data_IF_750477682630
#
_entry.id   IF_750477682630
#
_cell.length_a   1.000
_cell.length_b   1.000
_cell.length_c   1.000
_cell.angle_alpha   90.00
_cell.angle_beta   90.00
_cell.angle_gamma   90.00
#
_symmetry.space_group_name_H-M   'P 1'
#
loop_
_entity.id
_entity.type
_entity.pdbx_description
1 polymer ?
#
# COMPACT_ATOMS: atom_id res chain seq x y z
N UNK A 1 -10.54 19.70 27.38
CA UNK A 1 -11.39 19.16 26.06
C UNK A 1 -10.11 18.89 24.78
N UNK A 2 -10.76 17.71 24.67
CA UNK A 2 -9.94 16.83 23.54
C UNK A 2 -9.84 17.43 22.11
N UNK A 3 -8.80 17.86 21.24
CA UNK A 3 -8.97 19.02 19.90
C UNK A 3 -8.60 17.82 19.07
N UNK A 4 -9.47 17.47 18.20
CA UNK A 4 -9.36 16.70 16.71
C UNK A 4 -8.21 16.91 16.03
N UNK A 5 -7.63 16.43 15.14
CA UNK A 5 -6.47 16.54 14.56
C UNK A 5 -7.40 17.09 13.09
N UNK A 6 -6.68 18.35 12.67
CA UNK A 6 -7.78 19.04 11.64
C UNK A 6 -7.24 18.89 10.44
N UNK A 7 -6.30 18.04 10.34
CA UNK A 7 -5.61 17.30 9.25
C UNK A 7 -6.64 16.83 8.27
N UNK A 8 -7.43 15.50 9.08
CA UNK A 8 -8.41 14.95 8.56
C UNK A 8 -9.72 15.74 7.62
N UNK A 9 -9.93 17.17 8.30
CA UNK A 9 -11.17 17.55 7.64
C UNK A 9 -10.06 18.67 5.70
N UNK A 10 -9.08 18.03 5.86
CA UNK A 10 -8.02 18.12 4.24
C UNK A 10 -8.41 17.02 3.38
N UNK A 11 -8.80 16.00 3.76
CA UNK A 11 -8.93 15.36 3.00
C UNK A 11 -10.24 15.16 2.23
N UNK A 12 -9.94 14.28 0.85
CA UNK A 12 -11.20 14.36 0.08
C UNK A 12 -12.74 13.44 0.69
N UNK A 13 -13.78 14.39 0.27
CA UNK A 13 -14.85 13.57 1.11
C UNK A 13 -14.98 12.75 -0.45
N UNK A 14 -15.68 11.41 0.57
CA UNK A 14 -16.21 10.48 -0.46
C UNK A 14 -15.07 9.78 -0.43
N UNK A 15 -14.55 8.27 0.04
CA UNK A 15 -13.96 7.53 -0.61
C UNK A 15 -14.77 6.39 -1.46
N UNK A 16 -13.89 6.63 -2.65
CA UNK A 16 -14.36 6.12 -3.82
C UNK A 16 -15.06 5.02 -4.14
N UNK A 17 -14.74 4.17 -3.25
CA UNK A 17 -15.42 2.61 -3.17
C UNK A 17 -16.84 2.96 -2.28
N UNK A 18 -17.74 3.18 -1.18
CA UNK A 18 -18.38 3.64 -0.64
C UNK A 18 -19.45 4.40 -1.89
N UNK A 19 -18.98 5.15 -2.43
CA UNK A 19 -19.49 5.91 -3.63
C UNK A 19 -20.20 5.03 -4.99
N UNK A 20 -19.06 4.41 -5.21
CA UNK A 20 -19.25 3.38 -6.20
C UNK A 20 -20.37 2.35 -5.70
N UNK A 21 -20.37 1.88 -4.78
CA UNK A 21 -21.33 0.84 -4.24
C UNK A 21 -22.74 1.66 -4.10
N UNK A 22 -22.68 2.52 -3.30
CA UNK A 22 -23.93 3.36 -3.38
C UNK A 22 -24.78 3.67 -4.81
N UNK A 23 -23.73 4.17 -6.26
CA UNK A 23 -24.50 4.27 -7.40
C UNK A 23 -24.73 2.91 -8.11
N UNK A 24 -23.79 1.65 -7.47
CA UNK A 24 -24.49 -0.14 -8.04
C UNK A 24 -25.49 0.05 -7.55
N UNK A 25 -25.74 -0.04 -6.41
CA UNK A 25 -27.06 -0.30 -5.44
C UNK A 25 -27.96 0.28 -5.77
N UNK A 26 -28.04 1.81 -6.15
CA UNK A 26 -29.29 2.52 -6.44
C UNK A 26 -30.35 1.83 -8.35
N UNK A 27 -28.30 1.91 -8.65
CA UNK A 27 -28.48 1.41 -10.34
C UNK A 27 -29.14 0.35 -10.77
N UNK A 28 -29.08 -0.84 -9.53
CA UNK A 28 -29.86 -2.22 -9.85
C UNK A 28 -31.14 -2.44 -9.02
N UNK A 29 -31.53 -1.45 -8.22
CA UNK A 29 -32.75 -1.04 -7.75
C UNK A 29 -33.80 -0.40 -8.59
N UNK A 30 -33.19 0.38 -9.72
CA UNK A 30 -34.33 1.24 -10.92
C UNK A 30 -34.16 -0.02 -11.98
N UNK A 31 -33.22 -0.53 -12.18
CA UNK A 31 -32.70 -1.57 -13.77
C UNK A 31 -33.20 -2.94 -14.02
N UNK A 32 -33.49 -3.64 -12.49
CA UNK A 32 -34.12 -4.90 -12.32
C UNK A 32 -33.11 -5.76 -13.13
N UNK A 33 -31.64 -5.33 -12.99
CA UNK A 33 -29.99 -5.78 -13.77
C UNK A 33 -29.37 -6.60 -12.94
N UNK A 34 -29.08 -7.93 -13.27
CA UNK A 34 -28.38 -9.41 -12.56
C UNK A 34 -27.21 -8.94 -13.47
N UNK A 35 -26.72 -7.99 -14.63
CA UNK A 35 -25.71 -7.92 -15.47
C UNK A 35 -24.70 -6.96 -15.40
N UNK A 36 -24.20 -6.38 -14.08
CA UNK A 36 -23.69 -5.63 -13.89
C UNK A 36 -22.23 -5.78 -13.67
N UNK A 37 -21.52 -5.94 -15.03
CA UNK A 37 -20.10 -5.64 -14.98
C UNK A 37 -18.88 -5.04 -14.04
N UNK A 38 -18.60 -5.36 -13.49
CA UNK A 38 -17.57 -4.39 -11.87
C UNK A 38 -16.63 -4.90 -12.34
N UNK A 39 -15.91 -3.26 -12.97
CA UNK A 39 -14.69 -3.42 -13.68
C UNK A 39 -14.00 -2.57 -12.62
N UNK A 40 -14.72 -1.66 -11.63
CA UNK A 40 -13.90 -0.49 -10.47
C UNK A 40 -13.17 -0.99 -9.28
N UNK A 41 -13.01 -1.93 -9.03
CA UNK A 41 -12.32 -2.67 -8.27
C UNK A 41 -11.33 -4.03 -8.59
N UNK A 42 -10.11 -4.04 -8.37
CA UNK A 42 -9.52 -5.33 -8.61
C UNK A 42 -9.55 -6.03 -7.09
N UNK A 43 -10.22 -6.83 -7.09
CA UNK A 43 -10.33 -8.28 -6.26
C UNK A 43 -9.82 -9.55 -6.44
N UNK A 44 -9.64 -10.29 -5.48
CA UNK A 44 -9.02 -11.61 -5.41
C UNK A 44 -10.49 -12.39 -5.88
N UNK A 45 -10.10 -13.02 -6.87
CA UNK A 45 -11.44 -13.81 -7.80
C UNK A 45 -11.42 -15.26 -8.02
N UNK A 46 -10.05 -15.78 -7.01
CA UNK A 46 -9.76 -17.32 -7.02
C UNK A 46 -10.13 -17.33 -5.04
N UNK A 47 -10.49 -19.16 -4.75
CA UNK A 47 -10.80 -19.47 -3.22
C UNK A 47 -9.37 -19.02 -3.39
N UNK A 48 -8.93 -19.80 -1.58
CA UNK A 48 -8.22 -19.56 -1.32
C UNK A 48 -7.25 -21.12 -1.25
N UNK A 49 -6.11 -21.58 -1.94
CA UNK A 49 -5.45 -23.05 -2.24
C UNK A 49 -5.73 -23.85 -1.25
N UNK A 50 -5.84 -24.95 -1.21
CA UNK A 50 -5.80 -26.23 -0.34
C UNK A 50 -4.97 -26.52 0.32
N UNK A 51 -3.54 -25.95 0.39
CA UNK A 51 -2.28 -26.44 1.04
C UNK A 51 -2.68 -24.99 2.18
N UNK A 52 -3.46 -23.52 1.89
CA UNK A 52 -3.11 -22.46 3.03
C UNK A 52 -4.57 -23.24 4.15
N UNK A 53 -5.48 -23.56 3.30
CA UNK A 53 -6.62 -23.71 4.15
C UNK A 53 -6.03 -25.09 4.94
N UNK A 54 -5.29 -26.24 4.52
CA UNK A 54 -4.89 -26.87 5.81
C UNK A 54 -3.97 -26.63 6.50
N UNK A 55 -2.92 -25.97 6.33
CA UNK A 55 -2.16 -25.19 7.57
C UNK A 55 -2.99 -24.49 8.03
N UNK A 56 -4.10 -23.44 7.69
CA UNK A 56 -4.83 -22.78 9.03
C UNK A 56 -5.63 -23.44 10.07
N UNK A 57 -5.97 -24.73 9.73
CA UNK A 57 -6.94 -25.93 10.53
C UNK A 57 -5.76 -26.58 11.69
N UNK A 58 -4.80 -26.93 10.55
CA UNK A 58 -3.23 -27.17 11.58
C UNK A 58 -2.90 -26.06 12.44
N UNK A 59 -3.35 -25.36 12.80
CA UNK A 59 -2.30 -24.08 13.57
C UNK A 59 -3.59 -23.58 14.42
N UNK A 60 -5.35 -24.13 13.78
CA UNK A 60 -6.63 -23.98 14.59
C UNK A 60 -6.31 -24.95 15.63
N UNK A 61 -6.10 -26.20 15.31
CA UNK A 61 -5.83 -27.29 15.86
C UNK A 61 -4.67 -27.63 17.16
N UNK A 62 -3.76 -26.81 17.20
CA UNK A 62 -2.77 -26.66 17.72
C UNK A 62 -3.13 -25.36 18.68
N UNK A 63 -3.71 -24.34 18.37
CA UNK A 63 -3.91 -23.50 19.54
C UNK A 63 -5.21 -23.70 20.37
N UNK A 64 -5.49 -24.94 20.25
CA UNK A 64 -6.77 -25.51 21.11
C UNK A 64 -6.04 -26.62 22.43
N UNK A 65 -4.62 -26.96 22.08
CA UNK A 65 -3.87 -27.40 23.24
C UNK A 65 -3.40 -26.69 23.96
N UNK A 66 -2.63 -26.90 25.13
CA UNK A 66 -2.05 -26.82 26.09
C UNK A 66 -0.53 -26.78 25.57
N UNK A 67 -0.37 -27.32 24.61
CA UNK A 67 1.42 -27.25 24.35
C UNK A 67 1.27 -26.54 23.28
N UNK A 68 0.16 -26.13 22.32
CA UNK A 68 0.36 -25.36 21.08
C UNK A 68 -0.10 -24.20 20.98
N UNK A 69 -0.89 -23.85 22.41
CA UNK A 69 -1.44 -22.60 22.32
C UNK A 69 -0.37 -21.20 22.74
N UNK A 70 -0.37 -19.98 21.74
CA UNK A 70 0.20 -19.31 21.76
C UNK A 70 -0.06 -17.68 22.49
N UNK A 71 0.34 -17.18 23.42
CA UNK A 71 0.26 -15.78 23.92
C UNK A 71 0.69 -14.94 22.76
N UNK A 72 1.19 -13.62 23.53
CA UNK A 72 1.80 -12.71 22.94
C UNK A 72 3.38 -13.49 22.23
N UNK A 73 3.47 -13.36 20.55
CA UNK A 73 4.48 -13.54 20.14
C UNK A 73 5.49 -12.27 19.98
N UNK A 74 6.66 -12.29 19.31
CA UNK A 74 7.67 -11.81 19.16
C UNK A 74 7.36 -10.10 18.41
N UNK A 75 7.97 -9.49 18.97
CA UNK A 75 7.26 -7.75 18.24
C UNK A 75 7.04 -8.07 17.02
N UNK A 76 8.38 -8.36 16.43
CA UNK A 76 9.12 -8.38 14.55
C UNK A 76 8.05 -9.81 14.30
N UNK A 77 7.91 -10.28 14.81
CA UNK A 77 7.43 -11.55 14.28
C UNK A 77 7.99 -12.88 14.53
N UNK A 78 7.31 -13.88 14.44
CA UNK A 78 8.45 -15.39 14.59
C UNK A 78 9.56 -15.54 13.82
N UNK A 79 10.54 -16.03 14.52
CA UNK A 79 12.15 -15.85 13.85
C UNK A 79 11.45 -16.73 12.78
N UNK A 80 11.47 -18.05 12.84
CA UNK A 80 10.91 -19.23 11.81
C UNK A 80 10.45 -18.33 10.42
N UNK A 81 9.35 -17.85 10.56
CA UNK A 81 9.02 -17.01 9.76
C UNK A 81 9.23 -15.72 9.04
N UNK A 82 10.25 -15.05 10.11
CA UNK A 82 10.97 -14.17 9.15
C UNK A 82 11.68 -14.68 8.54
N UNK A 83 12.87 -15.90 9.26
CA UNK A 83 13.83 -16.80 8.45
C UNK A 83 13.20 -17.54 7.28
N UNK A 84 11.44 -17.85 6.83
CA UNK A 84 11.34 -18.40 5.63
C UNK A 84 11.00 -17.26 4.86
N UNK A 85 10.72 -16.07 4.95
CA UNK A 85 10.23 -15.05 4.34
C UNK A 85 11.98 -14.14 3.42
N UNK A 86 12.91 -14.20 4.76
CA UNK A 86 13.92 -14.10 4.21
C UNK A 86 14.39 -14.78 2.99
N UNK A 87 14.66 -16.12 3.49
CA UNK A 87 14.77 -17.49 2.21
C UNK A 87 14.45 -17.61 0.89
N UNK A 88 12.72 -17.41 1.34
CA UNK A 88 12.08 -17.56 -0.23
C UNK A 88 12.06 -16.71 -0.99
N UNK A 89 11.57 -14.86 -0.18
CA UNK A 89 11.41 -14.08 -0.98
C UNK A 89 11.92 -13.32 -1.70
N UNK A 90 13.54 -13.31 -0.74
CA UNK A 90 14.79 -12.55 -0.89
C UNK A 90 16.20 -13.24 -1.14
N UNK A 91 16.42 -13.99 -0.66
CA UNK A 91 17.76 -14.91 -0.92
C UNK A 91 18.17 -15.61 -2.06
N UNK A 92 16.48 -16.40 -2.24
CA UNK A 92 15.96 -17.39 -3.55
C UNK A 92 16.30 -16.54 -4.86
N UNK A 93 16.36 -15.49 -4.71
CA UNK A 93 16.12 -14.09 -5.89
C UNK A 93 17.33 -13.43 -5.77
N UNK A 94 18.75 -13.96 -5.19
CA UNK A 94 20.13 -12.98 -5.17
C UNK A 94 19.77 -11.74 -4.14
N UNK A 95 18.82 -11.55 -3.46
CA UNK A 95 19.04 -10.25 -2.35
C UNK A 95 19.71 -11.26 -1.00
N UNK A 96 20.51 -10.70 -0.79
CA UNK A 96 21.20 -10.54 0.31
C UNK A 96 20.44 -9.86 1.53
N UNK A 97 19.37 -10.37 2.56
CA UNK A 97 18.91 -10.28 3.48
C UNK A 97 18.60 -10.89 4.82
N UNK A 98 18.81 -10.20 5.76
CA UNK A 98 19.07 -10.88 7.07
C UNK A 98 17.29 -11.18 7.71
N UNK A 99 17.18 -12.19 8.35
CA UNK A 99 15.81 -11.97 9.32
C UNK A 99 15.45 -11.24 10.30
N UNK A 100 16.60 -10.27 10.87
CA UNK A 100 16.54 -9.40 11.51
C UNK A 100 15.85 -8.18 11.13
N UNK A 101 16.15 -8.00 9.44
CA UNK A 101 15.84 -6.77 8.48
C UNK A 101 13.88 -6.72 8.54
N UNK A 102 13.45 -8.04 8.98
CA UNK A 102 12.26 -8.18 8.24
C UNK A 102 11.41 -8.45 9.87
N UNK A 103 9.97 -6.95 9.07
CA UNK A 103 9.02 -7.01 10.24
C UNK A 103 7.82 -7.87 9.81
N UNK A 104 7.04 -8.57 10.47
CA UNK A 104 5.74 -9.42 10.34
C UNK A 104 4.87 -7.99 10.70
N UNK A 105 3.68 -7.46 9.66
CA UNK A 105 2.62 -6.42 10.35
C UNK A 105 1.34 -7.73 9.81
N UNK A 106 0.30 -6.64 10.25
CA UNK A 106 -1.36 -7.03 9.19
C UNK A 106 -1.42 -6.49 8.10
N UNK A 107 -0.15 -5.65 6.98
CA UNK A 107 -0.21 -5.77 5.93
C UNK A 107 0.48 -4.57 5.57
N UNK A 108 0.51 -4.41 4.10
CA UNK A 108 1.63 -3.30 3.41
C UNK A 108 0.86 -1.94 3.85
N UNK A 109 0.07 -1.69 3.52
CA UNK A 109 -1.10 -0.37 3.99
C UNK A 109 -0.91 0.36 5.17
N UNK A 110 -0.97 -0.51 6.54
CA UNK A 110 -0.86 -0.37 7.78
C UNK A 110 0.86 -0.12 7.95
N UNK A 111 1.48 -0.65 7.21
CA UNK A 111 3.03 -0.62 7.06
C UNK A 111 3.20 0.73 6.63
N UNK A 112 3.01 1.17 5.24
CA UNK A 112 3.20 2.52 4.63
C UNK A 112 2.26 3.33 5.61
N UNK A 113 1.53 3.74 6.27
CA UNK A 113 1.58 4.33 6.92
C UNK A 113 2.08 4.57 8.30
N UNK A 114 2.13 3.69 9.54
CA UNK A 114 3.25 3.47 10.58
C UNK A 114 4.19 3.80 10.79
N UNK A 115 4.92 3.68 9.24
CA UNK A 115 6.38 3.83 9.13
C UNK A 115 6.50 5.52 8.59
N UNK A 116 5.58 6.58 8.20
CA UNK A 116 5.79 7.80 9.01
C UNK A 116 5.78 8.33 10.47
N UNK A 117 5.21 7.39 11.50
CA UNK A 117 5.71 7.59 12.96
C UNK A 117 7.26 8.06 12.76
N UNK A 118 8.44 7.31 12.22
CA UNK A 118 9.85 7.26 12.23
C UNK A 118 10.58 8.16 11.94
N UNK A 119 9.46 9.63 10.90
CA UNK A 119 10.14 10.13 9.32
C UNK A 119 9.80 11.30 10.12
N UNK A 120 10.75 12.36 9.86
CA UNK A 120 10.43 13.59 9.99
C UNK A 120 9.18 14.44 9.05
N UNK A 121 8.78 15.07 9.67
CA UNK A 121 7.74 15.63 9.16
C UNK A 121 8.07 16.66 8.02
N UNK A 122 9.13 17.12 7.91
CA UNK A 122 9.41 18.15 7.03
C UNK A 122 9.84 17.47 5.84
N UNK A 123 9.76 16.21 5.19
CA UNK A 123 10.00 15.50 4.04
C UNK A 123 9.83 15.78 3.31
N UNK A 124 10.45 16.01 2.02
CA UNK A 124 9.62 16.34 0.87
C UNK A 124 9.20 15.10 -0.32
N UNK A 125 8.16 14.75 -0.28
CA UNK A 125 7.63 13.46 -0.64
C UNK A 125 7.12 13.42 -2.16
N UNK A 126 7.44 12.72 -3.01
CA UNK A 126 7.03 12.06 -4.42
C UNK A 126 5.48 11.25 -4.13
N UNK A 127 4.95 11.36 -5.04
CA UNK A 127 4.29 10.17 -5.67
C UNK A 127 3.92 9.88 -6.87
N UNK A 128 3.64 8.80 -7.91
CA UNK A 128 2.71 8.55 -8.62
C UNK A 128 1.69 9.19 -8.79
N UNK A 129 1.36 9.42 -10.07
CA UNK A 129 0.09 10.16 -10.48
C UNK A 129 -0.44 9.55 -12.07
N UNK A 130 -1.62 8.87 -11.72
CA UNK A 130 -2.43 8.16 -10.70
C UNK A 130 -1.89 7.40 -9.50
N UNK A 131 -1.93 7.44 -8.40
CA UNK A 131 -1.60 6.65 -6.82
C UNK A 131 -2.51 6.14 -6.64
N UNK A 132 -2.46 4.99 -5.57
CA UNK A 132 -2.84 4.51 -4.39
C UNK A 132 -3.45 5.25 -3.54
N UNK A 133 -4.47 5.72 -3.02
CA UNK A 133 -4.81 7.51 -2.45
C UNK A 133 -4.44 7.15 -1.45
N UNK A 134 -4.07 5.78 -0.23
CA UNK A 134 -3.42 5.40 1.23
C UNK A 134 -1.82 6.06 1.12
N UNK A 135 -1.38 6.00 -0.01
CA UNK A 135 0.00 6.99 -0.11
C UNK A 135 -0.22 8.08 0.02
N UNK A 136 -1.35 8.83 -0.56
CA UNK A 136 -1.59 10.24 -0.57
C UNK A 136 -2.31 10.51 0.69
N UNK A 137 -3.58 9.93 1.65
CA UNK A 137 -4.17 9.46 2.55
C UNK A 137 -3.49 9.99 4.22
N UNK A 138 -2.52 8.98 3.86
CA UNK A 138 -1.90 9.09 5.25
C UNK A 138 -0.72 10.12 5.70
N UNK A 139 0.25 10.70 4.24
CA UNK A 139 0.46 11.92 4.64
C UNK A 139 -0.11 12.93 4.92
N UNK A 140 -1.54 13.31 4.36
CA UNK A 140 -2.53 14.03 4.56
C UNK A 140 -2.88 13.87 6.15
N UNK A 141 -3.12 13.18 6.40
CA UNK A 141 -3.79 12.71 8.27
C UNK A 141 -2.31 12.81 9.07
N UNK A 142 -1.21 13.14 8.40
CA UNK A 142 -0.42 13.29 9.45
C UNK A 142 0.49 14.51 9.39
N UNK A 143 -0.20 15.40 8.27
CA UNK A 143 -0.17 17.07 7.99
C UNK A 143 1.36 17.11 7.47
N UNK A 144 1.62 16.26 6.40
CA UNK A 144 2.71 16.24 5.98
C UNK A 144 2.55 17.03 4.07
N UNK A 145 1.13 17.15 3.96
CA UNK A 145 0.88 17.76 2.69
C UNK A 145 0.94 19.20 2.46
N UNK A 146 0.75 19.92 3.35
CA UNK A 146 0.09 20.99 3.25
C UNK A 146 -1.17 21.52 2.75
N UNK A 147 -1.91 22.42 1.70
CA UNK A 147 -3.22 22.41 1.85
C UNK A 147 -3.87 22.21 0.55
N UNK A 148 -5.22 21.46 0.21
CA UNK A 148 -5.50 20.77 -0.55
C UNK A 148 -5.44 21.82 -1.81
N UNK A 149 -5.77 21.82 -3.19
CA UNK A 149 -5.40 22.20 -4.30
C UNK A 149 -6.79 21.96 -5.05
N UNK A 150 -7.67 23.04 -5.88
CA UNK A 150 -8.62 22.73 -6.89
C UNK A 150 -8.42 21.73 -7.56
N UNK A 151 -7.66 21.40 -8.05
CA UNK A 151 -7.81 19.84 -8.73
C UNK A 151 -7.64 18.68 -7.80
N UNK A 152 -7.45 18.81 -6.50
CA UNK A 152 -7.42 17.55 -5.69
C UNK A 152 -6.02 17.13 -4.94
N UNK A 153 -5.46 17.70 -5.87
CA UNK A 153 -3.67 17.53 -5.30
C UNK A 153 -3.46 18.20 -4.06
N UNK A 154 -2.36 18.08 -3.67
CA UNK A 154 -1.88 19.03 -2.34
C UNK A 154 -0.74 19.83 -2.43
N UNK A 155 -0.57 20.27 -2.06
CA UNK A 155 0.49 21.72 -2.27
C UNK A 155 1.97 21.16 -1.76
N UNK A 156 2.23 20.34 -1.10
CA UNK A 156 3.32 20.02 -0.51
C UNK A 156 4.05 18.81 -1.13
N UNK A 157 2.91 17.85 -1.89
CA UNK A 157 3.43 16.66 -2.54
C UNK A 157 3.71 16.64 -3.66
N UNK A 158 4.73 16.12 -4.08
CA UNK A 158 5.65 16.14 -5.56
C UNK A 158 4.77 14.90 -6.71
N UNK A 159 3.96 15.36 -7.60
CA UNK A 159 3.28 14.32 -8.25
C UNK A 159 3.98 13.91 -9.72
N UNK A 160 3.92 12.49 -9.55
CA UNK A 160 4.79 12.06 -10.84
C UNK A 160 4.02 11.55 -11.91
N UNK A 161 3.81 12.05 -13.13
CA UNK A 161 2.68 11.76 -14.09
C UNK A 161 3.38 10.49 -14.60
N UNK A 162 2.06 9.52 -14.84
CA UNK A 162 2.57 8.21 -15.38
C UNK A 162 1.03 8.07 -16.56
N UNK A 163 1.10 8.63 -17.68
CA UNK A 163 0.71 8.51 -18.64
C UNK A 163 1.22 8.10 -20.01
N UNK A 164 0.28 7.91 -20.85
CA UNK A 164 0.62 7.68 -22.59
C UNK A 164 1.66 8.24 -22.48
N UNK A 165 1.81 9.51 -22.82
CA UNK A 165 2.91 10.37 -23.50
C UNK A 165 4.73 9.98 -22.55
N UNK A 166 4.43 9.58 -21.59
CA UNK A 166 5.98 9.10 -20.95
C UNK A 166 5.61 7.40 -20.41
N UNK A 167 5.09 6.23 -21.33
CA UNK A 167 5.13 5.08 -21.27
C UNK A 167 4.61 4.37 -20.11
N UNK A 168 3.77 5.67 -19.45
CA UNK A 168 3.10 4.82 -18.22
C UNK A 168 4.55 4.39 -16.96
N UNK A 169 5.51 5.39 -17.60
CA UNK A 169 6.92 5.05 -16.25
C UNK A 169 7.09 6.83 -15.85
N UNK A 170 6.95 6.65 -14.48
CA UNK A 170 7.14 8.08 -13.92
C UNK A 170 9.06 8.39 -13.60
N UNK A 171 8.91 10.08 -13.75
CA UNK A 171 10.07 10.73 -14.47
C UNK A 171 11.22 11.17 -12.91
N UNK A 172 12.44 11.06 -12.88
CA UNK A 172 12.73 10.80 -11.79
C UNK A 172 12.88 12.41 -11.91
N UNK A 173 12.64 12.92 -10.54
CA UNK A 173 12.38 13.99 -10.15
C UNK A 173 13.88 15.19 -10.55
N UNK A 174 13.43 16.48 -10.71
CA UNK A 174 14.92 16.90 -10.86
C UNK A 174 15.37 17.21 -9.44
N UNK A 175 14.40 17.58 -8.76
CA UNK A 175 15.04 18.31 -7.51
C UNK A 175 14.97 16.82 -6.32
N UNK A 176 16.06 17.25 -5.65
CA UNK A 176 15.98 16.34 -4.40
C UNK A 176 14.55 15.52 -3.51
N UNK A 177 13.94 14.84 -3.45
CA UNK A 177 12.90 13.73 -2.72
C UNK A 177 13.30 13.16 -1.47
N UNK A 178 12.77 13.25 -0.26
CA UNK A 178 13.27 12.52 0.58
C UNK A 178 12.28 10.93 0.82
N UNK A 179 11.42 11.04 0.11
CA UNK A 179 10.64 9.72 0.33
C UNK A 179 9.62 9.89 -1.40
N UNK A 180 9.98 8.47 -1.45
CA UNK A 180 9.49 8.22 -2.87
C UNK A 180 8.44 6.96 -2.93
N UNK A 181 6.93 7.10 -3.13
CA UNK A 181 6.30 5.73 -3.63
C UNK A 181 6.16 4.99 -4.67
N UNK A 182 6.42 3.86 -4.67
CA UNK A 182 6.94 3.41 -6.26
C UNK A 182 5.58 2.35 -5.66
N UNK A 183 4.45 2.07 -6.54
CA UNK A 183 4.07 0.57 -6.64
C UNK A 183 3.88 -0.69 -7.93
N UNK A 184 4.65 -0.98 -7.95
CA UNK A 184 4.62 -1.97 -9.52
C UNK A 184 4.28 -3.39 -9.16
N UNK A 185 3.07 -4.14 -9.91
CA UNK A 185 2.36 -3.27 -10.80
C UNK A 185 1.72 -2.11 -10.22
N UNK A 186 1.68 -0.63 -10.51
CA UNK A 186 0.88 0.19 -10.62
C UNK A 186 -0.74 0.23 -10.06
N UNK A 187 -1.19 0.88 -8.69
CA UNK A 187 -2.27 0.76 -8.24
C UNK A 187 -2.91 2.17 -8.63
N UNK A 188 -3.67 2.73 -9.69
CA UNK A 188 -4.16 1.96 -10.00
C UNK A 188 -4.32 1.63 -11.99
N UNK A 189 -3.27 2.01 -12.32
CA UNK A 189 -2.94 1.96 -13.62
C UNK A 189 -2.70 0.54 -14.33
N UNK A 190 -2.04 -0.96 -13.21
CA UNK A 190 -1.25 -2.14 -13.64
C UNK A 190 -0.19 -2.09 -14.50
N UNK A 191 0.82 -0.77 -14.50
CA UNK A 191 1.81 -0.14 -15.40
C UNK A 191 2.88 -1.36 -14.30
N UNK A 192 3.33 -1.62 -15.46
CA UNK A 192 4.98 -2.13 -14.74
C UNK A 192 6.01 -1.26 -14.97
N UNK A 193 7.28 -1.48 -14.39
CA UNK A 193 8.61 -1.23 -14.79
C UNK A 193 9.51 -2.37 -14.70
N UNK A 194 10.06 -2.00 -16.01
CA UNK A 194 11.79 -2.86 -16.12
C UNK A 194 12.73 -3.00 -15.12
N UNK A 195 13.64 -3.77 -14.70
CA UNK A 195 14.48 -3.78 -14.06
C UNK A 195 15.58 -2.54 -14.28
N UNK A 196 15.79 -2.44 -15.30
CA UNK A 196 16.53 -1.15 -16.16
C UNK A 196 16.06 -0.12 -15.64
N UNK A 197 15.17 0.43 -15.60
CA UNK A 197 14.08 1.77 -15.02
C UNK A 197 14.22 1.83 -13.77
N UNK A 198 14.04 0.48 -13.15
CA UNK A 198 13.91 0.64 -11.52
C UNK A 198 14.90 0.69 -11.06
N UNK A 199 16.43 0.76 -11.71
CA UNK A 199 17.68 0.70 -11.30
C UNK A 199 17.59 1.84 -10.93
N UNK A 200 17.45 3.11 -11.63
CA UNK A 200 17.38 4.25 -12.18
C UNK A 200 17.42 4.91 -10.90
N UNK A 201 15.99 4.64 -10.43
CA UNK A 201 15.31 4.62 -8.72
C UNK A 201 16.32 4.68 -7.90
N UNK A 202 16.90 3.54 -7.83
CA UNK A 202 18.03 3.14 -6.53
C UNK A 202 18.87 3.86 -7.16
N UNK A 203 19.58 4.10 -8.09
CA UNK A 203 20.91 4.66 -8.11
C UNK A 203 20.33 6.51 -8.16
N UNK A 204 19.57 6.88 -8.16
CA UNK A 204 18.89 8.09 -7.75
C UNK A 204 18.75 8.52 -6.09
N UNK A 205 18.29 7.44 -5.74
CA UNK A 205 18.25 7.19 -4.39
C UNK A 205 19.60 7.16 -3.35
N UNK A 206 20.99 6.50 -4.16
CA UNK A 206 22.09 6.36 -3.49
C UNK A 206 22.84 7.67 -3.87
N UNK A 207 22.21 8.67 -4.00
CA UNK A 207 22.80 10.01 -4.58
C UNK A 207 22.47 11.17 -3.46
#
# INVERSE_FOLDING_TARGET
MVKVNENYLKLKAGYLFPEISKRVSKYSQANNSSDIIKLGIGDVTEPLPKACRDAMSKALDEMGTNEGFKGYGPEQGYSWLREKIALNDFISRGCQISSEEIFVSDGSKCDSSNILDILGEDNLIAVTDPVYPVYVDSNVMTGRTGEPIQNGTYQGLIYLAINEENDFLPQIPKNKVDIVYLCFPNNPTGATITKQELQKWVDYANE
#
